data_IF_760219457840
#
_entry.id   IF_760219457840
#
_cell.length_a   1.000
_cell.length_b   1.000
_cell.length_c   1.000
_cell.angle_alpha   90.00
_cell.angle_beta   90.00
_cell.angle_gamma   90.00
#
_symmetry.space_group_name_H-M   'P 1'
#
loop_
_entity.id
_entity.type
_entity.pdbx_description
1 polymer ?
#
# COMPACT_ATOMS: atom_id res chain seq x y z
N UNK A 1 -6.84 -7.24 -7.12
CA UNK A 1 -6.92 -8.63 -5.81
C UNK A 1 -5.52 -8.78 -5.76
N UNK A 2 -5.20 -8.13 -4.57
CA UNK A 2 -4.09 -8.98 -3.82
C UNK A 2 -3.92 -10.34 -3.72
N UNK A 3 -3.22 -10.76 -4.87
CA UNK A 3 -2.68 -12.05 -4.21
C UNK A 3 -1.31 -12.43 -3.10
N UNK A 4 -1.77 -12.38 -1.67
CA UNK A 4 -0.77 -12.64 -0.50
C UNK A 4 -0.49 -14.58 -1.04
N UNK A 5 0.46 -14.60 -1.00
CA UNK A 5 1.09 -16.21 -0.85
C UNK A 5 2.51 -16.86 -0.20
N UNK A 6 2.87 -15.66 0.65
CA UNK A 6 3.49 -15.97 1.56
C UNK A 6 3.58 -17.70 2.37
N UNK A 7 4.30 -18.39 1.45
CA UNK A 7 5.07 -19.84 1.61
C UNK A 7 3.79 -20.33 1.94
N UNK A 8 2.76 -20.30 1.69
CA UNK A 8 1.33 -21.07 2.56
C UNK A 8 0.88 -22.11 1.48
N UNK A 9 0.88 -23.35 2.00
CA UNK A 9 0.62 -24.49 1.54
C UNK A 9 -1.18 -24.33 1.04
N UNK A 10 -2.10 -23.70 1.98
CA UNK A 10 -3.26 -23.90 1.93
C UNK A 10 -3.82 -22.23 1.38
N UNK A 11 -3.33 -21.64 0.61
CA UNK A 11 -4.39 -20.70 -0.30
C UNK A 11 -5.06 -21.12 -1.51
N UNK A 12 -6.23 -21.44 -1.12
CA UNK A 12 -7.41 -22.29 -1.54
C UNK A 12 -7.86 -22.10 -2.91
N UNK A 13 -8.28 -22.85 -3.55
CA UNK A 13 -9.05 -22.74 -4.97
C UNK A 13 -8.92 -22.06 -6.02
N UNK A 14 -8.66 -20.92 -5.48
CA UNK A 14 -7.86 -19.90 -6.92
C UNK A 14 -6.41 -20.63 -7.36
N UNK A 15 -6.52 -21.74 -7.34
CA UNK A 15 -4.91 -22.35 -8.47
C UNK A 15 -5.24 -22.03 -9.81
N UNK A 16 -4.68 -20.45 -10.27
CA UNK A 16 -3.82 -20.42 -11.02
C UNK A 16 -2.39 -20.74 -11.28
N UNK A 17 -2.70 -22.73 -11.38
CA UNK A 17 -1.52 -23.56 -11.34
C UNK A 17 -0.13 -23.28 -11.90
N UNK A 18 0.49 -22.26 -11.82
CA UNK A 18 1.15 -21.04 -12.84
C UNK A 18 2.37 -20.93 -12.36
N UNK A 19 1.95 -20.33 -11.00
CA UNK A 19 3.56 -19.78 -10.93
C UNK A 19 4.13 -20.26 -10.12
N UNK A 20 5.41 -21.11 -10.42
CA UNK A 20 6.66 -21.65 -9.56
C UNK A 20 7.32 -20.57 -9.97
N UNK A 21 7.77 -20.15 -8.68
CA UNK A 21 9.12 -19.19 -8.44
C UNK A 21 8.86 -18.63 -7.06
N UNK A 22 10.05 -18.34 -6.70
CA UNK A 22 10.15 -17.66 -5.36
C UNK A 22 9.69 -15.99 -5.44
N UNK A 23 8.38 -16.15 -4.47
CA UNK A 23 7.91 -14.77 -4.30
C UNK A 23 8.77 -13.63 -3.21
N UNK A 24 8.83 -12.28 -3.99
CA UNK A 24 9.41 -11.05 -3.50
C UNK A 24 8.60 -10.28 -2.67
N UNK A 25 8.56 -10.29 -1.34
CA UNK A 25 8.03 -9.43 -0.29
C UNK A 25 8.39 -8.13 -0.46
N UNK A 26 8.95 -7.69 -1.05
CA UNK A 26 10.21 -6.04 -1.41
C UNK A 26 10.21 -5.18 -2.14
N UNK A 27 9.97 -4.17 -2.57
CA UNK A 27 10.71 -3.38 -3.53
C UNK A 27 11.79 -2.89 -3.83
N UNK A 28 11.98 -3.74 -5.47
CA UNK A 28 13.11 -3.37 -6.12
C UNK A 28 13.34 -2.31 -6.66
N UNK A 29 14.36 -1.91 -6.63
CA UNK A 29 14.74 -0.87 -7.41
C UNK A 29 16.00 -0.98 -8.09
N UNK A 30 16.10 -0.19 -9.54
CA UNK A 30 16.76 -0.26 -10.68
C UNK A 30 17.08 1.10 -11.22
N UNK A 31 18.17 1.93 -11.31
CA UNK A 31 17.98 3.18 -11.66
C UNK A 31 18.94 2.71 -13.23
N UNK A 32 18.29 4.26 -14.32
CA UNK A 32 19.22 5.17 -15.38
C UNK A 32 19.29 6.03 -15.37
N UNK A 33 20.52 6.69 -15.68
CA UNK A 33 20.66 8.36 -16.20
C UNK A 33 20.44 8.72 -17.40
N UNK A 34 20.61 7.23 -18.51
CA UNK A 34 19.98 7.42 -19.50
C UNK A 34 19.28 6.65 -20.83
N UNK A 35 18.58 6.15 -19.71
CA UNK A 35 17.43 4.83 -19.68
C UNK A 35 17.75 4.01 -21.03
N UNK A 36 19.13 3.48 -21.25
CA UNK A 36 19.71 2.59 -21.75
C UNK A 36 20.35 1.53 -21.19
N UNK A 37 21.07 2.00 -19.94
CA UNK A 37 22.23 1.08 -19.42
C UNK A 37 21.40 1.33 -17.51
N UNK A 38 21.03 0.23 -16.75
CA UNK A 38 20.19 0.29 -15.70
C UNK A 38 21.10 -0.81 -14.74
N UNK A 39 21.45 -0.01 -12.97
CA UNK A 39 21.88 -0.94 -12.44
C UNK A 39 21.48 -2.10 -12.18
N UNK A 40 22.45 -2.86 -11.38
CA UNK A 40 21.75 -4.12 -11.15
C UNK A 40 20.85 -3.70 -10.28
N UNK A 41 19.67 -4.44 -9.93
CA UNK A 41 18.62 -4.60 -9.25
C UNK A 41 18.78 -4.76 -7.77
N UNK A 42 18.34 -3.80 -6.50
CA UNK A 42 18.63 -3.80 -5.63
C UNK A 42 16.78 -3.55 -4.60
N UNK A 43 16.68 -4.87 -4.02
CA UNK A 43 15.38 -4.50 -2.27
C UNK A 43 16.13 -2.81 -2.13
N UNK A 44 15.14 -2.33 -1.77
CA UNK A 44 15.09 -1.05 -0.96
C UNK A 44 14.54 -1.11 0.33
N UNK A 45 13.16 -2.41 0.61
CA UNK A 45 12.80 -2.71 1.59
C UNK A 45 13.50 -3.86 2.21
N UNK A 46 13.48 -4.42 3.28
CA UNK A 46 14.28 -5.47 3.64
C UNK A 46 13.74 -6.39 5.07
N UNK A 47 12.30 -5.88 5.57
CA UNK A 47 11.76 -6.12 6.25
C UNK A 47 10.83 -7.72 6.16
N UNK A 48 10.53 -8.14 6.97
CA UNK A 48 9.96 -9.56 6.63
C UNK A 48 8.01 -9.21 6.73
N UNK A 49 7.65 -7.87 6.51
CA UNK A 49 6.74 -7.74 6.31
C UNK A 49 6.12 -7.29 4.49
N UNK A 50 5.07 -7.34 4.24
CA UNK A 50 4.63 -7.77 2.76
C UNK A 50 4.16 -5.98 2.41
N UNK A 51 5.29 -5.86 1.27
CA UNK A 51 5.04 -4.32 0.81
C UNK A 51 4.60 -5.13 -0.69
N UNK A 52 3.50 -3.94 -1.38
CA UNK A 52 2.92 -4.12 -2.55
C UNK A 52 2.56 -2.98 -2.63
N UNK A 53 2.88 -2.60 -4.55
CA UNK A 53 2.15 -1.48 -5.15
C UNK A 53 3.19 -0.21 -5.24
N UNK A 54 4.29 -0.58 -5.73
CA UNK A 54 5.27 0.61 -5.17
C UNK A 54 4.65 1.92 -6.35
N UNK A 55 5.25 2.84 -6.27
CA UNK A 55 5.29 4.51 -6.73
C UNK A 55 5.86 5.15 -6.66
N UNK A 56 6.72 6.15 -7.90
CA UNK A 56 8.00 6.63 -7.57
C UNK A 56 7.53 7.74 -7.76
N UNK A 57 8.40 8.80 -7.35
CA UNK A 57 8.40 10.27 -7.49
C UNK A 57 9.76 11.10 -7.37
N UNK A 58 9.91 11.75 -8.55
CA UNK A 58 11.60 12.40 -8.23
C UNK A 58 11.56 14.04 -8.52
N UNK A 59 11.97 14.63 -7.73
CA UNK A 59 11.64 16.39 -7.68
C UNK A 59 12.87 17.20 -6.25
N UNK A 60 13.39 17.78 -6.99
CA UNK A 60 14.56 18.51 -6.13
C UNK A 60 15.72 18.14 -6.27
N UNK A 61 15.88 16.62 -6.77
CA UNK A 61 17.12 15.83 -6.65
C UNK A 61 16.77 15.14 -5.48
N UNK A 62 15.51 14.60 -5.18
CA UNK A 62 14.88 13.54 -4.10
C UNK A 62 14.56 12.67 -4.91
N UNK A 63 14.66 11.60 -5.02
CA UNK A 63 13.91 10.11 -5.43
C UNK A 63 13.05 9.65 -3.84
N UNK A 64 11.88 9.52 -4.25
CA UNK A 64 10.78 8.80 -2.97
C UNK A 64 9.84 7.47 -3.63
N UNK A 65 9.89 6.44 -3.14
CA UNK A 65 9.54 5.40 -3.21
C UNK A 65 8.42 4.97 -2.44
N UNK A 66 7.14 5.48 -2.51
CA UNK A 66 5.74 5.15 -1.89
C UNK A 66 5.26 3.62 -2.05
N UNK A 67 4.93 3.00 -1.27
CA UNK A 67 4.10 2.00 -1.14
C UNK A 67 3.17 1.19 -0.02
N UNK A 68 2.54 0.10 -0.23
CA UNK A 68 1.65 -0.43 1.00
C UNK A 68 2.52 -1.02 1.68
N UNK A 69 2.46 -1.02 3.19
CA UNK A 69 2.97 -2.06 4.08
C UNK A 69 2.51 -2.56 4.59
N UNK A 70 2.25 -3.54 5.59
CA UNK A 70 2.06 -4.52 6.75
C UNK A 70 2.89 -3.51 7.68
N UNK A 71 3.87 -3.12 7.90
CA UNK A 71 5.05 -2.82 9.20
C UNK A 71 4.33 -1.98 10.25
N UNK A 72 3.74 -0.82 9.86
CA UNK A 72 3.16 0.02 10.76
C UNK A 72 1.76 0.05 11.81
N UNK A 73 1.20 -1.47 11.46
CA UNK A 73 -0.09 -1.94 12.54
C UNK A 73 0.50 -3.04 12.94
N UNK A 74 1.02 -2.99 14.28
CA UNK A 74 0.79 -4.32 15.46
C UNK A 74 -0.26 -5.28 15.54
N UNK A 75 -1.00 -5.79 14.47
CA UNK A 75 -2.39 -6.67 14.92
C UNK A 75 -2.99 -5.69 15.93
N UNK A 76 -3.44 -4.43 15.40
CA UNK A 76 -4.40 -3.95 16.64
C UNK A 76 -5.86 -4.44 16.24
N UNK A 77 -6.97 -3.64 17.42
CA UNK A 77 -8.46 -4.47 16.80
C UNK A 77 -9.09 -3.19 15.75
N UNK A 78 -8.09 -2.44 15.67
CA UNK A 78 -8.52 -1.29 14.72
C UNK A 78 -8.61 -1.50 12.96
N UNK A 79 -8.05 -2.81 13.07
CA UNK A 79 -8.91 -3.62 11.30
C UNK A 79 -9.13 -4.63 11.88
N UNK A 80 -9.74 -5.42 12.91
CA UNK A 80 -10.46 -6.54 12.67
C UNK A 80 -11.67 -6.20 11.91
N UNK A 81 -12.15 -7.34 11.35
CA UNK A 81 -13.46 -7.37 10.60
C UNK A 81 -14.45 -7.77 11.65
N UNK A 82 -15.58 -6.21 11.61
CA UNK A 82 -16.73 -6.82 12.45
C UNK A 82 -17.52 -7.31 11.10
N UNK A 83 -17.64 -8.25 11.56
CA UNK A 83 -18.54 -9.54 10.73
C UNK A 83 -20.11 -9.66 11.49
N UNK A 84 -21.03 -10.03 11.01
CA UNK A 84 -22.65 -10.04 11.55
C UNK A 84 -22.75 -11.74 11.97
N UNK A 85 -22.55 -12.21 12.46
CA UNK A 85 -22.67 -13.60 12.91
C UNK A 85 -24.06 -14.12 12.47
N UNK A 86 -23.89 -15.07 11.18
CA UNK A 86 -24.45 -15.44 10.45
C UNK A 86 -25.55 -16.56 11.28
N UNK A 87 -25.09 -16.72 12.46
CA UNK A 87 -26.34 -17.53 13.25
C UNK A 87 -27.25 -16.62 14.30
N UNK A 88 -26.28 -15.12 14.27
CA UNK A 88 -27.38 -14.56 15.62
C UNK A 88 -27.03 -12.95 14.56
N UNK A 89 -27.84 -12.42 13.69
CA UNK A 89 -27.71 -11.16 12.91
C UNK A 89 -27.85 -9.53 14.02
N UNK A 90 -28.45 -9.93 15.13
CA UNK A 90 -27.69 -9.12 16.26
C UNK A 90 -26.81 -9.02 17.32
N UNK A 91 -25.79 -9.78 16.97
CA UNK A 91 -24.60 -10.16 17.37
C UNK A 91 -23.50 -9.56 16.04
N UNK A 92 -22.63 -8.82 17.07
CA UNK A 92 -21.18 -8.63 15.94
C UNK A 92 -19.99 -9.66 16.49
N UNK A 93 -19.67 -10.13 15.60
CA UNK A 93 -18.00 -11.00 15.70
C UNK A 93 -16.96 -10.49 14.90
N UNK A 94 -15.73 -10.17 15.98
CA UNK A 94 -14.69 -9.80 15.34
C UNK A 94 -13.87 -10.88 14.35
N UNK A 95 -13.44 -10.99 13.57
CA UNK A 95 -12.42 -11.71 12.90
C UNK A 95 -10.88 -11.73 13.28
N UNK A 96 -10.82 -13.26 13.10
CA UNK A 96 -9.13 -13.54 14.26
C UNK A 96 -8.21 -13.08 13.64
N UNK A 97 -8.37 -12.60 12.24
CA UNK A 97 -6.88 -12.20 11.16
C UNK A 97 -7.54 -10.30 10.80
N UNK A 98 -6.79 -9.92 11.73
CA UNK A 98 -6.59 -8.14 11.31
C UNK A 98 -5.67 -8.28 9.84
N UNK A 99 -5.82 -7.41 9.30
CA UNK A 99 -5.04 -7.41 8.02
C UNK A 99 -5.06 -5.70 7.87
N UNK A 100 -4.18 -4.99 8.48
CA UNK A 100 -3.79 -3.60 8.33
C UNK A 100 -2.71 -3.23 7.27
N UNK A 101 -3.05 -2.47 5.95
CA UNK A 101 -1.98 -1.76 5.42
C UNK A 101 -2.02 -0.46 5.58
N UNK A 102 -0.99 0.06 6.18
CA UNK A 102 -0.35 1.39 5.60
C UNK A 102 0.38 1.71 4.56
N UNK A 103 -0.19 3.29 3.74
CA UNK A 103 0.51 3.78 3.03
C UNK A 103 2.00 4.37 3.40
N UNK A 104 2.95 4.13 3.39
CA UNK A 104 4.53 4.38 3.42
C UNK A 104 5.38 4.95 2.75
N UNK A 105 6.42 5.59 2.64
CA UNK A 105 7.69 5.83 1.60
C UNK A 105 9.01 5.49 2.28
N UNK A 106 9.77 5.13 1.21
CA UNK A 106 11.37 5.36 1.68
C UNK A 106 12.35 6.41 0.92
N UNK A 107 13.22 7.09 1.05
CA UNK A 107 13.78 8.35 0.07
C UNK A 107 15.63 7.96 -0.22
N UNK A 108 15.99 8.93 -1.06
CA UNK A 108 17.10 8.90 -1.33
C UNK A 108 17.94 9.22 -0.72
N UNK A 109 17.74 10.13 0.89
CA UNK A 109 17.79 11.51 1.33
C UNK A 109 18.71 10.61 2.25
N UNK A 110 18.39 9.04 2.60
CA UNK A 110 19.10 8.19 3.70
C UNK A 110 19.67 7.16 3.22
N UNK A 111 19.76 6.89 1.65
CA UNK A 111 19.98 5.76 0.34
C UNK A 111 18.86 4.71 1.24
N UNK A 112 17.53 4.98 1.09
CA UNK A 112 16.06 4.33 1.31
C UNK A 112 16.58 3.14 2.65
N UNK A 113 17.17 4.10 3.60
CA UNK A 113 17.42 3.07 4.42
C UNK A 113 16.06 3.01 5.71
N UNK A 114 15.49 4.27 5.86
CA UNK A 114 13.97 4.33 6.81
C UNK A 114 13.31 4.55 5.98
N UNK A 115 12.46 3.62 6.66
CA UNK A 115 11.08 4.08 6.28
C UNK A 115 10.01 4.80 7.07
N UNK A 116 9.08 6.03 6.27
CA UNK A 116 8.46 6.56 6.92
C UNK A 116 6.88 6.46 6.58
N UNK A 117 6.06 6.60 7.37
CA UNK A 117 4.31 6.09 7.00
C UNK A 117 4.02 7.55 6.61
N UNK A 118 3.11 7.61 5.54
CA UNK A 118 2.59 8.44 5.02
C UNK A 118 0.68 9.10 5.80
N UNK A 119 0.13 7.53 5.94
CA UNK A 119 -1.44 7.38 6.07
C UNK A 119 -1.31 8.03 8.01
N UNK A 120 -2.32 8.32 8.32
CA UNK A 120 -2.72 8.67 9.67
C UNK A 120 -3.63 7.70 10.17
N UNK A 121 -3.84 6.55 9.15
CA UNK A 121 -5.05 5.40 9.52
C UNK A 121 -4.23 4.43 8.69
N UNK A 122 -4.87 3.01 9.09
CA UNK A 122 -4.58 1.72 8.46
C UNK A 122 -5.62 0.73 7.75
N UNK A 123 -5.68 0.39 7.15
CA UNK A 123 -6.75 -0.13 6.33
C UNK A 123 -6.90 -1.81 6.22
N UNK A 124 -8.28 -2.74 6.21
CA UNK A 124 -8.11 -3.63 6.21
C UNK A 124 -8.80 -3.84 5.02
N UNK A 125 -8.46 -4.37 3.75
CA UNK A 125 -8.91 -4.78 2.40
C UNK A 125 -10.09 -5.85 2.31
N UNK A 126 -10.06 -6.88 3.74
CA UNK A 126 -11.05 -7.46 3.14
C UNK A 126 -12.55 -6.73 3.94
N UNK A 127 -12.45 -5.78 4.62
CA UNK A 127 -13.73 -4.70 4.84
C UNK A 127 -14.06 -3.89 3.72
N UNK A 128 -14.88 -3.73 3.28
CA UNK A 128 -15.52 -2.77 2.40
C UNK A 128 -15.16 -1.48 2.74
N UNK A 129 -14.40 -0.53 2.70
CA UNK A 129 -14.27 0.51 3.01
C UNK A 129 -15.00 1.66 3.77
N UNK A 130 -15.02 1.21 4.94
CA UNK A 130 -16.07 1.77 6.05
C UNK A 130 -15.47 2.52 6.66
N UNK A 131 -15.13 3.82 6.53
CA UNK A 131 -14.82 4.80 7.54
C UNK A 131 -13.65 5.43 6.95
N UNK A 132 -13.31 6.63 6.38
CA UNK A 132 -11.90 7.47 6.15
C UNK A 132 -11.46 6.57 5.22
N UNK A 133 -11.56 6.95 3.78
CA UNK A 133 -10.80 6.60 2.53
C UNK A 133 -9.35 6.96 2.68
N UNK A 134 -8.65 5.90 2.87
CA UNK A 134 -7.71 5.75 2.41
C UNK A 134 -7.73 5.40 0.61
N UNK A 135 -7.55 6.03 0.16
CA UNK A 135 -7.98 5.92 -1.50
C UNK A 135 -7.18 5.02 -2.58
N UNK A 136 -7.31 4.68 -3.28
CA UNK A 136 -6.21 4.02 -4.29
C UNK A 136 -5.67 5.17 -4.00
N UNK A 137 -4.43 5.13 -2.91
CA UNK A 137 -3.54 5.68 -3.58
C UNK A 137 -2.45 4.84 -4.27
N UNK A 138 -2.85 5.52 -5.59
CA UNK A 138 -2.05 5.20 -6.97
C UNK A 138 -0.29 6.09 -6.96
N UNK A 139 -0.06 6.38 -5.90
CA UNK A 139 1.25 7.22 -5.88
C UNK A 139 1.72 8.01 -4.45
N UNK A 140 2.88 8.09 -4.90
CA UNK A 140 3.52 9.00 -3.61
C UNK A 140 3.90 10.32 -4.73
N UNK A 141 4.15 11.86 -4.23
CA UNK A 141 4.37 12.86 -4.86
C UNK A 141 5.89 13.91 -4.09
N UNK A 142 6.42 14.06 -4.53
CA UNK A 142 7.46 15.31 -3.59
C UNK A 142 7.15 16.39 -4.36
N UNK A 143 7.00 17.23 -3.43
CA UNK A 143 7.40 18.98 -3.68
C UNK A 143 8.19 19.81 -4.16
N UNK A 144 8.52 20.99 -4.64
CA UNK A 144 9.91 21.18 -4.03
C UNK A 144 10.86 21.38 -3.36
N UNK A 145 10.80 21.21 -2.35
CA UNK A 145 11.16 21.39 -0.84
C UNK A 145 11.25 19.88 -0.84
N UNK A 146 11.21 18.86 -1.41
CA UNK A 146 11.46 17.53 -1.09
C UNK A 146 10.45 16.99 -0.67
N UNK A 147 9.60 17.55 0.12
CA UNK A 147 8.50 16.79 1.32
C UNK A 147 7.53 15.56 0.29
N UNK A 148 7.70 14.50 1.16
CA UNK A 148 6.72 13.37 0.06
C UNK A 148 5.29 13.68 0.96
N UNK A 149 4.41 13.28 -0.14
CA UNK A 149 2.94 13.00 0.52
C UNK A 149 2.33 12.54 -0.92
N UNK A 150 1.54 11.56 -0.33
CA UNK A 150 0.53 10.03 -0.62
C UNK A 150 -0.26 10.70 -2.07
N UNK A 151 -0.24 10.38 -2.99
CA UNK A 151 -1.31 10.92 -4.26
C UNK A 151 -2.33 9.72 -4.28
N UNK A 152 -3.77 9.93 -4.44
CA UNK A 152 -4.79 9.51 -4.61
C UNK A 152 -5.52 9.52 -5.62
N UNK A 153 -6.44 9.36 -6.75
CA UNK A 153 -7.91 9.46 -6.90
C UNK A 153 -9.03 9.35 -6.70
N UNK A 154 -9.88 9.84 -6.38
CA UNK A 154 -11.32 9.39 -5.85
C UNK A 154 -12.03 9.08 -7.02
N UNK A 155 -12.53 8.32 -7.01
CA UNK A 155 -13.70 7.73 -8.65
C UNK A 155 -15.09 7.96 -7.95
N UNK A 156 -15.44 8.33 -6.46
CA UNK A 156 -16.79 8.64 -5.73
C UNK A 156 -16.94 9.99 -6.45
N UNK A 157 -17.20 9.96 -7.67
CA UNK A 157 -18.60 10.74 -8.10
C UNK A 157 -19.77 10.42 -7.70
N UNK A 158 -20.25 11.22 -7.21
CA UNK A 158 -21.80 11.17 -6.69
C UNK A 158 -22.71 10.80 -7.45
N UNK A 159 -23.14 9.88 -7.96
CA UNK A 159 -23.57 9.64 -9.77
C UNK A 159 -25.07 10.10 -9.70
N UNK A 160 -24.88 11.28 -10.58
CA UNK A 160 -25.93 11.93 -10.76
C UNK A 160 -26.47 13.31 -9.97
N UNK A 161 -25.69 13.56 -9.26
CA UNK A 161 -24.81 14.58 -8.19
C UNK A 161 -23.81 15.51 -8.78
N UNK A 162 -22.83 14.74 -8.71
CA UNK A 162 -21.21 15.33 -9.49
C UNK A 162 -20.78 14.71 -10.43
N UNK A 163 -20.02 15.10 -10.97
CA UNK A 163 -19.52 14.34 -12.09
C UNK A 163 -18.30 13.63 -11.98
N UNK A 164 -18.07 12.49 -12.02
CA UNK A 164 -16.30 11.64 -11.33
C UNK A 164 -15.72 12.22 -11.83
N UNK A 165 -14.71 12.57 -10.59
CA UNK A 165 -13.55 13.69 -10.62
C UNK A 165 -12.60 12.91 -10.37
N UNK A 166 -11.13 12.97 -11.16
CA UNK A 166 -10.15 12.44 -10.47
C UNK A 166 -9.17 13.29 -9.93
N UNK A 167 -9.22 13.58 -8.60
CA UNK A 167 -8.86 14.81 -8.35
C UNK A 167 -7.71 14.06 -7.31
N UNK A 168 -6.33 14.91 -7.85
CA UNK A 168 -5.27 14.75 -7.04
C UNK A 168 -4.98 15.23 -5.47
N UNK A 169 -5.48 14.59 -4.77
CA UNK A 169 -4.95 15.13 -3.45
C UNK A 169 -3.80 14.44 -2.93
N UNK A 170 -3.26 15.43 -2.12
CA UNK A 170 -1.93 15.80 -1.65
C UNK A 170 -2.38 15.81 -0.10
N UNK A 171 -2.02 14.42 1.19
CA UNK A 171 -2.20 14.19 2.18
C UNK A 171 -0.80 13.55 2.80
N UNK A 172 -1.08 13.77 4.16
CA UNK A 172 0.83 13.87 5.44
C UNK A 172 1.60 14.23 3.91
N UNK A 173 2.47 15.07 4.83
CA UNK A 173 3.85 15.83 4.43
C UNK A 173 4.83 15.09 5.69
N UNK A 174 6.02 14.83 5.35
CA UNK A 174 7.32 14.33 5.77
C UNK A 174 8.66 14.80 4.73
#
# INVERSE_FOLDING_TARGET
MWADDRANSSCGWEKGGSFTGITHNEVIMSTSTNGSSWTTPTAITGNTDDVSFPSVSANAGRTVVGYYTRNYSPVTTDCTQALINGNDPTTIVYGTHPVCLDYAARSSSDSFATESRLTSQSSNPYMQFAGSFIGDYTGVNVDSNGVASAAWTDNRGNPGLTTPNQDVVVDGSF
#
